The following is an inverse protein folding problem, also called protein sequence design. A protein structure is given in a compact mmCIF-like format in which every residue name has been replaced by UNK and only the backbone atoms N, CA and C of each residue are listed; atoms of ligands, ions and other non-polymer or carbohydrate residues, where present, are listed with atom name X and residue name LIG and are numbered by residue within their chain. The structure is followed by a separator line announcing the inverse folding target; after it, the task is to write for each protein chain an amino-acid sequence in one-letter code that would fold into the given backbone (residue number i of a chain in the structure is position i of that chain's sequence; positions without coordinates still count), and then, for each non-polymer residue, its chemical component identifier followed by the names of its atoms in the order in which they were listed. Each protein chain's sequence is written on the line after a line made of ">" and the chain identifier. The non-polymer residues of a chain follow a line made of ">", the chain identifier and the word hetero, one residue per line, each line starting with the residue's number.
data_IF_151209955742
#
_entry.id   IF_151209955742
#
_cell.length_a   1.000
_cell.length_b   1.000
_cell.length_c   1.000
_cell.angle_alpha   90.00
_cell.angle_beta   90.00
_cell.angle_gamma   90.00
#
_symmetry.space_group_name_H-M   'P 1'
#
loop_
_entity.id
_entity.type
_entity.pdbx_description
1 polymer ?
#
# COMPACT_ATOMS: atom_id res chain seq x y z
N UNK A 1 6.41 -4.93 19.95
CA UNK A 1 6.95 -3.58 19.56
C UNK A 1 8.28 -3.91 20.02
N UNK A 2 9.50 -3.71 19.04
CA UNK A 2 10.75 -4.18 19.67
C UNK A 2 11.57 -2.60 19.23
N UNK A 3 11.53 -1.80 20.19
CA UNK A 3 12.49 -0.56 20.07
C UNK A 3 13.92 -0.95 20.37
N UNK A 4 14.44 -0.14 18.98
CA UNK A 4 15.46 0.08 19.21
C UNK A 4 15.83 1.88 19.70
N UNK A 5 16.69 1.62 21.11
CA UNK A 5 16.12 2.92 21.92
C UNK A 5 17.57 3.92 21.13
N UNK A 6 18.52 3.49 20.60
CA UNK A 6 19.34 4.67 20.02
C UNK A 6 19.01 5.26 18.34
N UNK A 7 18.16 4.47 17.69
CA UNK A 7 17.99 5.21 16.72
C UNK A 7 16.45 5.40 16.69
N UNK A 8 15.66 5.39 17.37
CA UNK A 8 13.91 5.61 17.87
C UNK A 8 13.30 4.93 16.76
N UNK A 9 13.77 3.59 15.62
CA UNK A 9 13.05 3.30 14.85
C UNK A 9 11.82 1.83 15.61
N UNK A 10 10.73 2.02 15.57
CA UNK A 10 10.20 0.77 16.22
C UNK A 10 9.74 -0.32 14.90
N UNK A 11 10.51 -1.45 15.05
CA UNK A 11 10.13 -2.64 14.29
C UNK A 11 8.65 -3.54 14.68
N UNK A 12 7.70 -3.47 13.75
CA UNK A 12 6.32 -4.43 14.43
C UNK A 12 6.33 -5.69 13.25
N UNK A 13 6.30 -6.73 13.86
CA UNK A 13 5.94 -7.60 13.53
C UNK A 13 4.59 -8.18 12.94
N UNK A 14 3.92 -8.51 11.66
CA UNK A 14 2.51 -8.76 11.09
C UNK A 14 1.75 -7.40 11.38
N UNK A 15 2.47 -6.22 10.81
CA UNK A 15 1.78 -4.81 10.72
C UNK A 15 0.50 -4.91 10.08
N UNK A 16 -0.72 -4.08 11.12
CA UNK A 16 -2.08 -4.02 10.37
C UNK A 16 -2.26 -2.58 10.28
N UNK A 17 -2.17 -1.51 9.24
CA UNK A 17 -2.22 -0.24 9.07
C UNK A 17 -3.78 -0.04 8.68
N UNK A 18 -4.82 0.79 9.21
CA UNK A 18 -5.98 1.34 8.90
C UNK A 18 -5.53 2.66 8.44
N UNK A 19 -6.43 2.89 7.39
CA UNK A 19 -6.55 4.59 6.59
C UNK A 19 -7.70 4.71 6.21
N UNK A 20 -8.63 5.52 6.96
CA UNK A 20 -9.40 6.49 6.55
C UNK A 20 -9.19 8.01 5.53
N UNK A 21 -9.98 7.51 4.05
CA UNK A 21 -10.08 9.54 3.41
C UNK A 21 -11.15 9.00 2.68
N UNK A 22 -12.33 10.41 2.85
CA UNK A 22 -13.60 10.40 2.70
C UNK A 22 -14.10 9.17 2.39
N UNK A 23 -14.54 8.05 1.71
CA UNK A 23 -15.65 7.01 1.45
C UNK A 23 -14.76 5.84 1.51
N UNK A 24 -13.40 6.55 1.23
CA UNK A 24 -12.28 5.10 0.74
C UNK A 24 -11.81 4.60 2.37
N UNK A 25 -11.43 3.39 2.36
CA UNK A 25 -11.16 2.80 3.43
C UNK A 25 -9.85 1.85 3.22
N UNK A 26 -8.98 2.32 3.84
CA UNK A 26 -7.74 1.30 3.10
C UNK A 26 -6.68 0.07 4.26
N UNK A 27 -6.50 -0.79 4.03
CA UNK A 27 -6.40 -1.56 5.17
C UNK A 27 -5.04 -2.30 4.35
N UNK A 28 -3.79 -2.04 5.25
CA UNK A 28 -2.47 -2.46 4.65
C UNK A 28 -1.75 -3.36 5.75
N UNK A 29 -1.30 -4.86 5.16
CA UNK A 29 -1.11 -5.98 6.20
C UNK A 29 0.58 -6.07 5.19
N UNK A 30 1.60 -6.69 6.15
CA UNK A 30 3.09 -6.98 5.60
C UNK A 30 3.47 -8.00 6.62
N UNK A 31 4.52 -8.66 6.30
CA UNK A 31 5.19 -9.62 7.38
C UNK A 31 6.20 -8.12 8.74
N UNK A 32 6.48 -7.34 8.09
CA UNK A 32 6.99 -6.55 9.52
C UNK A 32 6.96 -4.90 8.65
N UNK A 33 7.17 -4.37 9.86
CA UNK A 33 7.40 -2.66 9.18
C UNK A 33 8.53 -2.30 10.64
N UNK A 34 8.97 -1.40 9.65
CA UNK A 34 10.03 -0.22 10.31
C UNK A 34 9.19 0.72 10.27
N UNK A 35 8.90 1.39 11.43
CA UNK A 35 8.66 2.96 11.10
C UNK A 35 9.58 4.02 12.40
N UNK A 36 10.23 5.16 11.40
CA UNK A 36 11.08 5.81 11.52
C UNK A 36 10.10 6.80 13.37
N UNK A 37 11.67 7.35 14.05
CA UNK A 37 10.81 7.69 15.59
C UNK A 37 9.58 8.75 15.37
N UNK A 38 9.34 9.56 14.44
CA UNK A 38 8.53 10.71 14.11
C UNK A 38 7.42 9.83 13.81
N UNK A 39 7.41 8.94 13.09
CA UNK A 39 6.10 7.94 12.94
C UNK A 39 5.59 8.50 11.22
N UNK A 40 6.35 9.35 10.99
CA UNK A 40 5.88 9.68 9.63
C UNK A 40 6.51 8.92 8.07
N UNK A 41 7.09 7.96 8.75
CA UNK A 41 7.42 7.32 7.24
C UNK A 41 7.61 5.49 7.70
N UNK A 42 6.74 4.72 7.06
CA UNK A 42 6.27 3.15 7.41
C UNK A 42 6.85 2.53 6.37
N UNK A 43 8.30 1.63 6.56
CA UNK A 43 8.64 0.84 5.48
C UNK A 43 8.14 -0.60 5.86
N UNK A 44 7.31 -0.82 4.79
CA UNK A 44 6.61 -2.12 4.81
C UNK A 44 7.70 -3.65 4.50
N UNK A 45 7.81 -4.95 4.82
CA UNK A 45 8.64 -5.59 4.00
C UNK A 45 8.06 -6.68 3.63
N UNK A 46 8.56 -7.71 2.83
CA UNK A 46 7.56 -8.99 3.01
C UNK A 46 6.25 -9.34 1.90
N UNK A 47 5.41 -10.03 1.86
CA UNK A 47 4.29 -10.19 1.54
C UNK A 47 3.32 -9.01 2.08
N UNK A 48 3.15 -7.64 1.08
CA UNK A 48 2.95 -6.65 1.30
C UNK A 48 1.58 -6.38 0.46
N UNK A 49 0.31 -5.65 1.36
CA UNK A 49 -0.77 -6.53 0.50
C UNK A 49 -2.03 -4.98 0.81
N UNK A 50 -2.37 -4.08 0.26
CA UNK A 50 -3.30 -3.11 0.55
C UNK A 50 -4.37 -3.86 0.00
N UNK A 51 -5.84 -3.16 0.55
CA UNK A 51 -6.75 -3.39 0.39
C UNK A 51 -7.68 -1.81 0.45
N UNK A 52 -8.31 -1.20 -0.78
CA UNK A 52 -9.11 -0.38 -0.75
C UNK A 52 -10.46 -0.82 -0.72
N UNK A 53 -11.63 -0.37 0.22
CA UNK A 53 -12.43 -0.58 -0.01
C UNK A 53 -13.39 0.70 0.59
N UNK A 54 -14.32 1.31 -0.87
CA UNK A 54 -15.09 2.23 -1.49
C UNK A 54 -16.47 2.17 -0.23
N UNK A 55 -16.46 2.42 0.90
CA UNK A 55 -18.27 2.11 1.62
C UNK A 55 -19.08 2.90 0.88
N UNK A 56 -19.17 3.34 0.04
CA UNK A 56 -19.94 4.45 -1.00
C UNK A 56 -21.02 2.99 -2.07
N UNK A 57 -19.77 3.09 -2.76
CA UNK A 57 -20.10 1.95 -4.20
C UNK A 57 -20.11 0.20 -3.40
N UNK A 58 -19.01 0.12 -2.61
CA UNK A 58 -18.45 -1.56 -2.48
C UNK A 58 -17.56 -2.21 -2.98
N UNK A 59 -17.00 -1.09 -3.82
CA UNK A 59 -15.44 -1.31 -4.54
C UNK A 59 -14.87 -1.69 -3.69
N UNK A 60 -14.27 -2.51 -4.27
CA UNK A 60 -13.06 -3.33 -4.01
C UNK A 60 -11.39 -3.28 -5.06
N UNK A 61 -10.60 -2.59 -4.53
CA UNK A 61 -9.14 -2.57 -4.78
C UNK A 61 -7.86 -3.50 -4.08
N UNK A 62 -7.44 -4.41 -4.70
CA UNK A 62 -6.61 -4.96 -4.12
C UNK A 62 -5.09 -4.75 -4.88
N UNK A 63 -4.11 -5.05 -4.09
CA UNK A 63 -2.77 -4.27 -4.67
C UNK A 63 -1.71 -5.04 -3.45
N UNK A 64 -1.19 -6.41 -4.08
CA UNK A 64 -0.12 -7.32 -3.46
C UNK A 64 1.57 -6.56 -4.49
N UNK A 65 2.54 -6.77 -3.63
CA UNK A 65 3.64 -6.11 -3.61
C UNK A 65 4.73 -7.06 -2.86
N UNK A 66 5.88 -7.08 -2.88
CA UNK A 66 7.10 -7.45 -1.97
C UNK A 66 7.51 -6.08 -0.40
N UNK A 67 7.14 -4.83 -1.18
CA UNK A 67 7.49 -3.92 -0.32
C UNK A 67 7.18 -2.30 -0.78
N UNK A 68 6.41 -1.60 0.17
CA UNK A 68 5.71 -0.45 0.32
C UNK A 68 6.57 0.43 1.28
N UNK A 69 6.88 1.76 0.53
CA UNK A 69 7.19 3.16 1.48
C UNK A 69 6.12 3.73 1.48
N UNK A 70 5.50 4.14 2.98
CA UNK A 70 4.27 5.01 3.46
C UNK A 70 4.73 6.15 3.90
N UNK A 71 4.64 7.19 3.52
CA UNK A 71 4.14 8.61 4.40
C UNK A 71 3.15 8.27 4.34
N UNK A 72 3.02 8.56 5.98
CA UNK A 72 1.87 8.82 7.19
C UNK A 72 1.30 10.53 6.35
N UNK A 73 2.09 11.26 6.57
CA UNK A 73 2.07 13.18 5.74
C UNK A 73 2.95 12.81 4.61
N UNK A 74 1.85 13.02 3.12
CA UNK A 74 0.86 13.51 3.29
C UNK A 74 0.08 12.21 2.46
N UNK A 75 -0.09 10.85 3.40
CA UNK A 75 -0.40 9.51 2.75
C UNK A 75 -0.56 9.45 1.34
N UNK A 76 0.76 9.22 0.82
CA UNK A 76 1.49 8.27 -0.09
C UNK A 76 1.94 6.98 0.07
N UNK A 77 1.67 6.45 -0.94
CA UNK A 77 2.61 5.24 -0.80
C UNK A 77 3.44 4.48 -2.32
N UNK A 78 4.56 4.36 -2.33
CA UNK A 78 5.61 3.91 -3.26
C UNK A 78 6.26 2.41 -3.06
N UNK A 79 6.55 2.03 -4.39
CA UNK A 79 7.34 0.67 -4.40
C UNK A 79 8.22 0.83 -5.45
N UNK A 80 9.21 0.37 -6.29
CA UNK A 80 10.24 -0.14 -7.09
C UNK A 80 9.56 -1.76 -7.86
N UNK A 81 9.22 -2.09 -6.70
CA UNK A 81 9.08 -3.73 -6.57
C UNK A 81 8.19 -3.93 -7.60
N UNK A 82 7.82 -5.30 -8.31
CA UNK A 82 6.62 -5.34 -8.91
C UNK A 82 5.25 -5.62 -8.40
N UNK A 83 4.29 -4.85 -8.89
CA UNK A 83 3.15 -4.54 -8.50
C UNK A 83 2.08 -5.11 -9.46
N UNK A 84 1.10 -6.11 -8.45
CA UNK A 84 -0.21 -6.52 -8.72
C UNK A 84 -1.68 -5.51 -8.74
N UNK A 85 -2.43 -5.41 -9.20
CA UNK A 85 -3.58 -4.49 -9.13
C UNK A 85 -4.65 -5.08 -9.65
N UNK A 86 -6.26 -5.19 -8.41
CA UNK A 86 -7.08 -6.09 -9.14
C UNK A 86 -8.06 -5.62 -8.51
N UNK A 87 -9.20 -5.21 -9.84
CA UNK A 87 -10.61 -4.77 -9.21
C UNK A 87 -11.44 -5.13 -10.26
N UNK A 88 -12.82 -6.01 -9.74
CA UNK A 88 -13.78 -6.25 -10.46
C UNK A 88 -13.34 -7.25 -11.34
N UNK A 89 -12.21 -7.97 -11.51
CA UNK A 89 -11.89 -9.51 -12.69
C UNK A 89 -10.91 -8.58 -13.35
N UNK A 90 -10.58 -7.28 -13.00
CA UNK A 90 -9.49 -6.49 -14.10
C UNK A 90 -8.48 -6.76 -13.35
N UNK A 91 -7.09 -6.85 -14.00
CA UNK A 91 -5.78 -6.83 -13.39
C UNK A 91 -5.16 -5.85 -14.09
N UNK A 92 -4.27 -5.76 -13.67
CA UNK A 92 -2.88 -4.98 -13.98
C UNK A 92 -1.76 -5.03 -12.88
N UNK A 93 -0.32 -5.87 -13.92
CA UNK A 93 0.82 -5.88 -13.33
C UNK A 93 1.61 -4.70 -13.93
N UNK A 94 2.62 -4.24 -13.16
CA UNK A 94 3.60 -3.61 -13.48
C UNK A 94 4.71 -3.18 -13.04
N UNK A 95 5.85 -2.90 -12.85
CA UNK A 95 7.21 -2.70 -12.14
C UNK A 95 7.43 -0.88 -11.76
N UNK A 96 6.93 -0.90 -10.29
CA UNK A 96 6.85 0.18 -9.33
C UNK A 96 5.43 1.00 -9.06
N UNK A 97 5.31 1.41 -8.75
CA UNK A 97 3.91 2.40 -8.16
C UNK A 97 4.57 3.52 -7.45
N UNK A 98 3.40 4.55 -7.30
CA UNK A 98 3.30 5.67 -6.73
C UNK A 98 1.96 5.62 -6.79
N UNK A 99 1.24 6.00 -5.14
CA UNK A 99 -0.49 5.63 -5.01
C UNK A 99 -0.32 7.48 -3.99
N UNK A 100 -0.89 8.47 -4.67
CA UNK A 100 -2.08 9.14 -3.67
C UNK A 100 -3.21 8.79 -3.30
N UNK A 101 -3.24 8.36 -1.41
CA UNK A 101 -4.65 8.41 -1.53
C UNK A 101 -5.43 9.54 -0.93
N UNK A 102 -4.82 10.31 -0.68
CA UNK A 102 -5.83 11.70 -1.00
C UNK A 102 -6.38 11.91 -2.36
N UNK A 103 -5.92 12.38 -3.28
CA UNK A 103 -6.16 12.52 -4.84
C UNK A 103 -6.87 10.99 -5.55
N UNK A 104 -6.64 10.26 -4.54
CA UNK A 104 -7.19 8.78 -5.50
C UNK A 104 -6.41 8.29 -6.53
N UNK A 105 -5.28 8.93 -6.61
CA UNK A 105 -4.34 8.76 -8.46
C UNK A 105 -3.22 7.75 -7.99
N UNK A 106 -3.28 6.60 -8.79
CA UNK A 106 -2.46 5.76 -9.45
C UNK A 106 -1.39 6.06 -10.19
N UNK A 107 -0.22 5.94 -10.16
CA UNK A 107 0.88 6.28 -11.11
C UNK A 107 1.71 4.96 -11.07
N UNK A 108 1.78 3.88 -12.18
CA UNK A 108 2.53 2.77 -12.55
C UNK A 108 3.72 3.18 -13.26
N UNK A 109 5.15 2.47 -13.09
CA UNK A 109 6.43 3.16 -13.04
C UNK A 109 6.79 2.66 -14.70
N UNK A 110 6.95 1.66 -14.91
CA UNK A 110 7.13 0.35 -15.93
C UNK A 110 6.72 -0.65 -15.91
N UNK A 111 6.60 -1.63 -17.33
CA UNK A 111 6.21 -2.98 -17.70
C UNK A 111 5.09 -2.89 -17.55
N UNK A 112 4.08 -2.09 -17.44
CA UNK A 112 2.54 -1.87 -17.31
C UNK A 112 1.80 -2.96 -18.14
N UNK A 113 1.02 -4.06 -18.14
CA UNK A 113 0.65 -5.12 -18.78
C UNK A 113 -1.45 -5.10 -18.07
N UNK A 114 -1.98 -4.68 -18.98
CA UNK A 114 -3.37 -5.42 -18.49
C UNK A 114 -3.86 -5.94 -19.20
N UNK A 115 -5.22 -6.42 -18.41
CA UNK A 115 -5.86 -7.69 -18.50
C UNK A 115 -7.25 -7.63 -18.06
N UNK A 116 -8.44 -7.60 -19.04
CA UNK A 116 -9.30 -7.05 -18.60
C UNK A 116 -10.41 -8.72 -18.94
N UNK A 117 -11.50 -8.63 -17.95
CA UNK A 117 -12.31 -10.03 -18.37
C UNK A 117 -13.74 -9.08 -19.14
N UNK A 118 -13.77 -9.57 -20.71
CA UNK A 118 -14.58 -9.56 -21.21
C UNK A 118 -15.90 -10.14 -20.94
N UNK A 119 -17.02 -9.53 -20.55
CA UNK A 119 -18.14 -10.15 -20.13
C UNK A 119 -19.26 -11.08 -21.60
#
# INVERSE_FOLDING_TARGET
>A
LRNDAESGVGTVETPQLRIQQGDDRWYITAESAQVTADRELVSLRGDVFLVRRNDATGQQLDISTRDVLLNVTPRTASTQAAVRIQQSGDRLDAKGMKLDMIANHFELLDDVQAYYEVP
#
